data_IF_587419245114
#
_entry.id   IF_587419245114
#
_cell.length_a   1.000
_cell.length_b   1.000
_cell.length_c   1.000
_cell.angle_alpha   90.00
_cell.angle_beta   90.00
_cell.angle_gamma   90.00
#
_symmetry.space_group_name_H-M   'P 1'
#
loop_
_entity.id
_entity.type
_entity.pdbx_description
1 polymer ?
#
# COMPACT_ATOMS: atom_id res chain seq x y z
N UNK A 1 49.86 -30.99 0.95
CA UNK A 1 50.08 -29.30 0.33
C UNK A 1 48.32 -29.09 0.24
N UNK A 2 48.54 -27.71 0.43
CA UNK A 2 47.45 -26.64 0.60
C UNK A 2 45.97 -26.65 0.23
N UNK A 3 44.87 -27.05 0.92
CA UNK A 3 43.71 -26.21 0.94
C UNK A 3 43.45 -25.36 -0.04
N UNK A 4 42.76 -25.64 -1.25
CA UNK A 4 41.58 -24.74 -2.15
C UNK A 4 40.51 -25.07 -2.17
N UNK A 5 39.92 -25.25 -1.33
CA UNK A 5 38.62 -24.79 -1.31
C UNK A 5 38.00 -23.70 -0.14
N UNK A 6 37.07 -23.22 -0.30
CA UNK A 6 36.50 -21.69 0.44
C UNK A 6 37.33 -20.59 -0.04
N UNK A 7 36.80 -20.20 -0.95
CA UNK A 7 36.49 -18.19 -0.97
C UNK A 7 35.03 -18.17 -1.69
N UNK A 8 34.29 -18.34 -1.91
CA UNK A 8 33.40 -18.14 -2.77
C UNK A 8 32.04 -17.99 -1.28
N UNK A 9 32.54 -17.16 -0.23
CA UNK A 9 31.41 -16.98 0.48
C UNK A 9 31.18 -15.73 1.16
N UNK A 10 29.97 -14.76 0.34
CA UNK A 10 29.37 -13.29 1.34
C UNK A 10 29.27 -12.39 0.21
N UNK A 11 29.08 -12.78 -1.08
CA UNK A 11 28.32 -11.51 -1.77
C UNK A 11 27.29 -12.21 -1.78
N UNK A 12 26.12 -12.46 -0.46
CA UNK A 12 24.55 -12.38 -0.83
C UNK A 12 24.55 -11.17 -0.60
N UNK A 13 24.79 -10.06 -1.42
CA UNK A 13 24.19 -8.75 -1.42
C UNK A 13 22.65 -8.36 -0.66
N UNK A 14 22.78 -8.13 0.25
CA UNK A 14 22.10 -7.62 1.39
C UNK A 14 21.30 -6.62 0.51
N UNK A 15 20.57 -7.31 -0.01
CA UNK A 15 19.55 -6.50 -1.19
C UNK A 15 18.58 -5.55 -0.03
N UNK A 16 19.28 -4.64 -0.05
CA UNK A 16 18.59 -3.47 1.02
C UNK A 16 17.20 -2.98 -0.08
N UNK A 17 16.83 -3.36 -0.26
CA UNK A 17 15.44 -2.58 -0.73
C UNK A 17 14.58 -1.39 -0.70
N UNK A 18 15.34 -0.80 -1.68
CA UNK A 18 15.08 1.06 -2.18
C UNK A 18 13.77 1.37 -1.40
N UNK A 19 14.21 2.94 0.21
CA UNK A 19 12.83 2.63 0.53
C UNK A 19 13.03 4.44 1.05
N UNK A 20 12.08 4.22 1.91
CA UNK A 20 11.81 6.00 2.66
C UNK A 20 13.12 6.21 3.82
N UNK A 21 13.78 5.31 4.37
CA UNK A 21 14.56 5.40 5.18
C UNK A 21 15.80 5.74 4.77
N UNK A 22 16.19 5.05 3.40
CA UNK A 22 17.25 5.69 2.39
C UNK A 22 17.38 7.68 2.68
N UNK A 23 16.24 8.28 2.74
CA UNK A 23 16.25 9.83 3.00
C UNK A 23 16.19 9.90 4.31
N UNK A 24 16.61 9.52 5.10
CA UNK A 24 15.89 9.90 6.53
C UNK A 24 16.76 11.40 7.56
N UNK A 25 17.92 11.47 6.62
CA UNK A 25 18.23 13.26 6.82
C UNK A 25 17.84 14.32 5.97
N UNK A 26 16.94 13.83 4.98
CA UNK A 26 16.18 14.95 4.51
C UNK A 26 14.82 15.21 5.15
N UNK A 27 14.96 16.48 5.34
CA UNK A 27 13.62 17.66 5.57
C UNK A 27 12.88 17.64 4.91
N UNK A 28 11.49 17.06 4.64
CA UNK A 28 10.39 17.30 3.13
C UNK A 28 9.73 18.64 3.36
N UNK A 29 9.82 19.19 5.11
CA UNK A 29 8.93 20.40 5.18
C UNK A 29 8.62 21.55 3.98
N UNK A 30 9.99 21.56 3.32
CA UNK A 30 9.90 22.38 2.23
C UNK A 30 9.34 22.46 0.69
N UNK A 31 9.36 21.06 0.58
CA UNK A 31 8.77 20.03 -0.05
C UNK A 31 6.92 20.37 -0.16
N UNK A 32 6.67 19.95 0.76
CA UNK A 32 5.43 19.72 1.18
C UNK A 32 4.52 21.03 1.75
N UNK A 33 5.17 22.22 2.27
CA UNK A 33 5.24 23.87 1.96
C UNK A 33 5.23 24.24 0.81
N UNK A 34 5.36 24.26 -0.53
CA UNK A 34 5.57 24.22 -1.76
C UNK A 34 4.49 23.38 -2.65
N UNK A 35 4.34 22.17 -2.33
CA UNK A 35 2.73 21.50 -2.51
C UNK A 35 1.66 22.73 -2.42
N UNK A 36 1.66 22.49 -0.83
CA UNK A 36 0.28 23.44 -0.31
C UNK A 36 0.40 24.64 -0.93
N UNK A 37 1.21 25.85 -0.91
CA UNK A 37 1.30 26.96 -1.63
C UNK A 37 0.93 26.76 -2.99
N UNK A 38 0.64 25.71 -4.08
CA UNK A 38 0.77 25.48 -4.86
C UNK A 38 -0.75 24.96 -4.98
N UNK A 39 -1.30 24.61 -4.51
CA UNK A 39 -3.16 23.76 -4.25
C UNK A 39 -3.77 24.01 -5.28
N UNK A 40 -3.69 25.52 -5.28
CA UNK A 40 -5.46 25.89 -5.90
C UNK A 40 -4.70 26.29 -8.04
N UNK A 41 -3.48 25.44 -8.48
CA UNK A 41 -2.90 25.62 -9.49
C UNK A 41 -4.06 24.54 -10.44
N UNK A 42 -3.85 24.81 -12.09
CA UNK A 42 -5.17 24.27 -12.62
C UNK A 42 -4.00 23.17 -13.00
N UNK A 43 -4.81 21.44 -13.36
CA UNK A 43 -4.24 20.90 -14.35
C UNK A 43 -4.47 20.86 -15.64
N UNK A 44 -4.96 21.77 -16.55
CA UNK A 44 -5.02 22.19 -17.76
C UNK A 44 -2.98 22.21 -18.21
N UNK A 45 -2.43 23.21 -17.49
CA UNK A 45 -0.95 23.03 -17.76
C UNK A 45 -0.18 22.54 -16.97
N UNK A 46 -0.32 20.95 -17.20
CA UNK A 46 0.97 20.25 -16.39
C UNK A 46 2.34 20.30 -16.16
N UNK A 47 2.84 20.91 -17.25
CA UNK A 47 4.87 21.55 -17.25
C UNK A 47 4.72 22.51 -16.44
N UNK A 48 3.86 23.66 -16.43
CA UNK A 48 4.00 25.23 -15.38
C UNK A 48 3.90 24.24 -14.25
N UNK A 49 2.78 23.78 -13.87
CA UNK A 49 2.22 23.02 -11.94
C UNK A 49 3.40 22.00 -12.22
N UNK A 50 4.21 21.34 -13.06
CA UNK A 50 5.54 20.65 -12.17
C UNK A 50 6.79 21.79 -12.12
N UNK A 51 6.61 22.34 -13.05
CA UNK A 51 8.12 23.41 -12.92
C UNK A 51 8.31 24.03 -11.45
N UNK A 52 6.76 24.67 -11.14
CA UNK A 52 6.33 25.29 -9.75
C UNK A 52 6.34 25.02 -8.98
N UNK A 53 6.12 23.27 -8.53
CA UNK A 53 6.47 22.38 -7.36
C UNK A 53 7.90 22.22 -7.26
N UNK A 54 9.17 22.22 -8.15
CA UNK A 54 9.92 21.80 -8.33
C UNK A 54 11.10 22.31 -8.63
N UNK A 55 10.73 23.32 -8.95
CA UNK A 55 12.29 24.50 -9.32
C UNK A 55 13.55 24.92 -8.07
N UNK A 56 12.38 25.05 -7.19
CA UNK A 56 12.71 25.72 -5.92
C UNK A 56 13.10 24.80 -5.01
N UNK A 57 13.59 23.58 -5.39
CA UNK A 57 13.86 22.09 -4.35
C UNK A 57 15.01 21.63 -5.08
N UNK A 58 15.96 21.44 -4.32
CA UNK A 58 17.62 21.02 -4.24
C UNK A 58 17.13 19.42 -4.77
N UNK A 59 17.20 18.43 -4.10
CA UNK A 59 17.29 17.08 -4.37
C UNK A 59 16.00 16.68 -5.26
N UNK A 60 16.91 15.50 -5.79
CA UNK A 60 15.03 14.77 -6.39
C UNK A 60 14.28 14.26 -5.75
N UNK A 61 14.43 13.84 -4.57
CA UNK A 61 13.56 13.42 -3.73
C UNK A 61 12.58 14.40 -3.34
N UNK A 62 12.90 15.46 -2.57
CA UNK A 62 12.64 16.88 -2.67
C UNK A 62 11.56 17.29 -3.68
N UNK A 63 11.48 17.17 -5.10
CA UNK A 63 11.16 17.30 -6.17
C UNK A 63 10.21 16.65 -6.84
N UNK A 64 10.25 15.11 -5.99
CA UNK A 64 9.34 13.86 -6.51
C UNK A 64 8.12 14.32 -5.23
N UNK A 65 8.79 14.37 -4.30
CA UNK A 65 8.12 14.57 -2.67
C UNK A 65 6.77 15.89 -2.96
N UNK A 66 7.61 16.93 -3.70
CA UNK A 66 6.18 18.08 -3.87
C UNK A 66 5.05 17.32 -5.20
N UNK A 67 5.40 17.09 -5.78
CA UNK A 67 4.68 16.52 -6.73
C UNK A 67 3.84 15.36 -6.24
N UNK A 68 4.43 15.01 -5.64
CA UNK A 68 3.71 13.31 -4.61
C UNK A 68 2.24 13.82 -3.77
N UNK A 69 3.08 14.88 -2.68
CA UNK A 69 2.10 15.72 -1.76
C UNK A 69 1.25 16.30 -2.60
N UNK A 70 1.66 17.28 -3.77
CA UNK A 70 0.47 18.10 -4.84
C UNK A 70 -0.80 17.18 -4.93
N UNK A 71 -0.87 15.75 -5.64
CA UNK A 71 -1.40 14.81 -5.97
C UNK A 71 -2.11 14.45 -5.13
N UNK A 72 -1.63 13.59 -4.19
CA UNK A 72 -2.23 13.07 -2.59
C UNK A 72 -3.27 14.30 -2.25
N UNK A 73 -2.90 15.16 -2.09
CA UNK A 73 -3.67 16.17 -1.29
C UNK A 73 -4.50 17.33 -2.62
N UNK A 74 -4.75 17.55 -3.31
CA UNK A 74 -5.48 17.82 -4.73
C UNK A 74 -6.24 17.44 -5.33
N UNK A 75 -6.12 15.87 -5.20
CA UNK A 75 -7.39 15.00 -6.41
C UNK A 75 -8.24 14.35 -5.20
N UNK A 76 -9.09 14.47 -5.29
CA UNK A 76 -10.13 13.51 -5.05
C UNK A 76 -10.57 11.98 -5.81
N UNK A 77 -10.40 11.09 -4.46
CA UNK A 77 -10.95 9.68 -5.09
C UNK A 77 -12.28 9.28 -5.40
N UNK A 78 -12.67 9.10 -6.96
CA UNK A 78 -13.77 8.64 -7.53
C UNK A 78 -14.14 7.74 -7.54
N UNK A 79 -14.46 7.04 -6.33
CA UNK A 79 -14.57 5.45 -6.17
C UNK A 79 -16.24 5.17 -6.76
N UNK A 80 -16.89 5.37 -6.61
CA UNK A 80 -18.30 5.86 -7.32
C UNK A 80 -18.21 5.79 -8.76
N UNK A 81 -17.56 6.27 -9.34
CA UNK A 81 -17.17 5.93 -10.93
C UNK A 81 -16.34 4.78 -11.27
N UNK A 82 -15.30 4.45 -10.25
CA UNK A 82 -14.62 3.33 -10.58
C UNK A 82 -15.36 2.00 -10.59
N UNK A 83 -16.37 1.78 -9.14
CA UNK A 83 -17.30 1.19 -9.57
C UNK A 83 -18.01 0.58 -10.20
N UNK A 84 -18.47 1.98 -10.90
CA UNK A 84 -19.75 1.88 -12.27
C UNK A 84 -18.52 1.17 -13.56
N UNK A 85 -17.40 1.94 -13.52
CA UNK A 85 -16.61 1.52 -14.42
C UNK A 85 -16.15 0.21 -14.81
N UNK A 86 -15.76 -0.48 -13.12
CA UNK A 86 -15.49 -1.91 -13.34
C UNK A 86 -16.85 -2.67 -13.40
N UNK A 87 -17.93 -2.52 -13.10
CA UNK A 87 -18.50 -3.18 -13.63
C UNK A 87 -19.11 -3.51 -14.67
N UNK A 88 -18.49 -1.91 -15.79
CA UNK A 88 -19.00 -1.77 -16.93
C UNK A 88 -18.41 -3.02 -17.77
N UNK A 89 -16.68 -3.00 -17.63
CA UNK A 89 -15.98 -3.85 -18.12
C UNK A 89 -16.20 -5.10 -17.64
N UNK A 90 -16.57 -5.60 -16.38
CA UNK A 90 -17.18 -7.09 -16.47
C UNK A 90 -17.96 -7.21 -17.24
N UNK A 91 -19.37 -7.09 -17.88
CA UNK A 91 -19.65 -7.06 -18.78
C UNK A 91 -19.54 -7.02 -20.09
N UNK A 92 -18.53 -6.48 -20.45
CA UNK A 92 -17.78 -6.78 -21.72
C UNK A 92 -16.68 -7.51 -21.98
N UNK A 93 -16.42 -8.17 -20.60
CA UNK A 93 -15.19 -9.20 -20.71
C UNK A 93 -15.22 -10.25 -21.51
N UNK A 94 -16.18 -10.62 -22.06
CA UNK A 94 -16.27 -11.46 -23.30
C UNK A 94 -16.19 -11.20 -24.41
N UNK A 95 -16.99 -9.27 -24.74
CA UNK A 95 -16.45 -9.33 -26.02
C UNK A 95 -15.13 -8.05 -26.07
N UNK A 96 -14.02 -8.49 -26.77
CA UNK A 96 -12.91 -7.55 -26.91
C UNK A 96 -13.07 -6.43 -28.02
N UNK A 97 -13.98 -6.48 -28.72
CA UNK A 97 -14.30 -4.92 -29.48
C UNK A 97 -15.04 -4.61 -28.71
N UNK A 98 -16.02 -4.65 -28.06
CA UNK A 98 -17.09 -3.69 -27.54
C UNK A 98 -16.29 -3.57 -26.43
N UNK A 99 -15.29 -4.04 -25.24
CA UNK A 99 -14.54 -3.91 -24.84
C UNK A 99 -13.52 -2.30 -24.63
N UNK A 100 -12.96 -2.84 -25.92
CA UNK A 100 -12.22 -1.83 -26.99
C UNK A 100 -12.74 -0.41 -27.04
N UNK A 101 -13.98 -0.75 -27.84
CA UNK A 101 -14.63 0.33 -28.13
C UNK A 101 -15.00 1.18 -26.70
N UNK A 102 -15.84 0.58 -25.80
CA UNK A 102 -16.52 1.18 -24.77
C UNK A 102 -15.21 2.12 -23.98
N UNK A 103 -13.76 1.24 -23.71
CA UNK A 103 -12.91 2.20 -23.09
C UNK A 103 -12.04 2.92 -23.55
N UNK A 104 -12.21 3.31 -25.03
CA UNK A 104 -11.54 3.80 -25.87
C UNK A 104 -12.64 5.25 -25.65
N UNK A 105 -13.71 4.94 -25.58
CA UNK A 105 -14.92 6.00 -25.85
C UNK A 105 -15.27 6.73 -24.33
N UNK A 106 -15.17 6.26 -23.39
CA UNK A 106 -14.99 6.62 -21.22
C UNK A 106 -13.85 7.33 -21.39
N UNK A 107 -12.23 7.15 -21.79
CA UNK A 107 -11.42 7.88 -21.10
C UNK A 107 -11.02 9.14 -21.17
N UNK A 108 -11.96 9.29 -22.14
CA UNK A 108 -11.93 11.10 -22.36
C UNK A 108 -12.64 11.75 -21.12
N UNK A 109 -13.56 11.11 -21.09
CA UNK A 109 -14.79 11.53 -19.97
C UNK A 109 -13.99 11.23 -18.53
N UNK A 110 -13.49 10.14 -17.99
CA UNK A 110 -12.59 10.41 -17.08
C UNK A 110 -11.60 12.12 -16.96
N UNK A 111 -10.28 11.77 -18.29
CA UNK A 111 -9.80 12.86 -18.07
C UNK A 111 -10.08 14.04 -18.16
N UNK A 112 -11.12 14.49 -18.73
CA UNK A 112 -11.81 15.52 -18.42
C UNK A 112 -12.45 15.84 -17.11
N UNK A 113 -13.29 15.14 -15.90
CA UNK A 113 -13.31 15.05 -15.10
C UNK A 113 -12.27 15.66 -13.86
N UNK A 114 -10.79 14.56 -14.36
CA UNK A 114 -9.62 14.60 -13.91
C UNK A 114 -9.55 16.63 -13.94
N UNK A 115 -9.39 16.89 -15.15
CA UNK A 115 -9.05 18.39 -15.17
C UNK A 115 -9.76 19.48 -14.58
N UNK A 116 -10.99 18.75 -14.65
CA UNK A 116 -12.03 19.81 -14.44
C UNK A 116 -12.44 19.95 -12.96
N UNK A 117 -12.64 18.43 -12.17
CA UNK A 117 -12.53 18.54 -10.74
C UNK A 117 -12.31 18.06 -10.09
N UNK A 118 -10.37 17.92 -11.03
CA UNK A 118 -9.79 17.44 -9.99
C UNK A 118 -10.06 15.89 -9.52
N UNK A 119 -10.90 15.25 -10.04
CA UNK A 119 -11.49 14.02 -9.62
C UNK A 119 -11.11 12.37 -10.55
N UNK A 120 -11.14 11.74 -9.79
CA UNK A 120 -10.30 10.44 -10.61
C UNK A 120 -10.30 9.21 -9.70
N UNK A 121 -10.04 7.96 -10.33
CA UNK A 121 -9.89 6.83 -9.86
C UNK A 121 -8.35 6.37 -9.95
N UNK A 122 -7.94 5.22 -9.33
CA UNK A 122 -6.56 4.69 -8.98
C UNK A 122 -5.34 5.17 -10.09
N UNK A 123 -6.32 4.53 -11.03
CA UNK A 123 -5.17 4.43 -12.20
C UNK A 123 -5.26 6.16 -13.14
N UNK A 124 -6.46 7.21 -12.81
CA UNK A 124 -6.00 8.73 -12.76
C UNK A 124 -4.75 9.25 -11.73
N UNK A 125 -4.68 9.11 -10.22
CA UNK A 125 -3.54 9.09 -9.63
C UNK A 125 -2.78 8.07 -9.85
N UNK A 126 -2.25 7.48 -10.49
CA UNK A 126 -0.95 6.77 -11.18
C UNK A 126 -0.25 7.19 -12.56
N UNK A 127 -1.35 8.16 -12.67
CA UNK A 127 -1.10 8.95 -14.37
C UNK A 127 -0.78 10.17 -14.09
N UNK A 128 -0.73 10.54 -12.79
CA UNK A 128 -0.81 12.29 -12.53
C UNK A 128 1.04 11.97 -12.04
N UNK A 129 0.92 11.16 -11.32
CA UNK A 129 2.39 10.86 -10.62
C UNK A 129 3.29 10.50 -11.47
N UNK A 130 2.69 9.65 -12.84
CA UNK A 130 3.35 9.55 -14.00
C UNK A 130 4.17 10.31 -14.81
N UNK A 131 3.13 11.15 -14.90
CA UNK A 131 3.22 12.11 -15.85
C UNK A 131 3.69 13.54 -15.35
N UNK A 132 3.92 13.97 -13.93
CA UNK A 132 4.53 14.96 -13.81
C UNK A 132 5.98 14.38 -13.07
N UNK A 133 6.49 13.48 -12.72
CA UNK A 133 7.38 12.74 -12.55
C UNK A 133 8.31 12.59 -13.70
N UNK A 134 7.69 12.32 -14.88
CA UNK A 134 8.04 12.41 -16.39
C UNK A 134 8.66 13.85 -16.94
N UNK A 135 7.82 14.88 -16.11
CA UNK A 135 8.20 16.04 -17.00
C UNK A 135 9.43 17.13 -15.69
N UNK A 136 9.37 16.28 -14.61
CA UNK A 136 10.28 16.42 -13.59
C UNK A 136 11.85 15.47 -14.00
N UNK A 137 11.85 14.93 -14.82
CA UNK A 137 13.01 14.09 -15.20
C UNK A 137 13.35 12.64 -14.73
N UNK A 138 12.23 12.23 -14.05
CA UNK A 138 12.32 11.24 -13.46
C UNK A 138 11.49 9.99 -14.40
N UNK A 139 12.55 8.44 -14.37
CA UNK A 139 12.13 7.68 -14.93
C UNK A 139 10.68 6.77 -13.76
N UNK A 140 8.99 7.26 -14.20
CA UNK A 140 8.23 6.72 -13.48
C UNK A 140 7.34 5.70 -14.00
N UNK A 141 6.94 4.69 -13.68
CA UNK A 141 6.18 3.56 -14.29
C UNK A 141 4.54 2.77 -13.35
N UNK A 142 3.93 2.85 -14.16
CA UNK A 142 2.74 2.64 -13.38
C UNK A 142 2.87 1.24 -13.47
N UNK A 143 2.39 0.77 -11.68
CA UNK A 143 1.86 -0.81 -12.12
C UNK A 143 0.36 -0.80 -11.42
N UNK A 144 -0.06 -1.70 -12.21
CA UNK A 144 -1.07 -2.20 -12.18
C UNK A 144 -1.42 -4.00 -11.27
N UNK A 145 -2.47 -3.98 -10.63
CA UNK A 145 -1.94 -4.72 -9.80
C UNK A 145 -3.44 -5.13 -8.91
N UNK A 146 -3.45 -5.79 -7.24
CA UNK A 146 -4.66 -6.27 -6.38
C UNK A 146 -3.98 -5.30 -4.99
N UNK A 147 -5.15 -4.68 -5.25
CA UNK A 147 -4.77 -3.58 -3.37
C UNK A 147 -5.96 -4.02 -2.77
N UNK A 148 -5.10 -4.61 -1.36
CA UNK A 148 -5.98 -5.21 -0.32
C UNK A 148 -6.27 -4.41 0.62
N UNK A 149 -7.38 -4.20 0.91
CA UNK A 149 -7.75 -3.57 2.14
C UNK A 149 -8.74 -4.63 3.18
N UNK A 150 -8.67 -3.10 4.49
CA UNK A 150 -9.37 -4.14 5.53
C UNK A 150 -11.33 -4.33 5.12
N UNK A 151 -11.75 -3.44 4.41
CA UNK A 151 -12.95 -3.20 4.00
C UNK A 151 -13.46 -4.26 2.38
N UNK A 152 -12.02 -5.04 1.81
CA UNK A 152 -12.49 -5.65 0.44
C UNK A 152 -11.47 -7.03 0.56
N UNK A 153 -12.01 -7.87 0.91
CA UNK A 153 -12.05 -9.18 0.28
C UNK A 153 -11.46 -9.71 -0.89
N UNK A 154 -9.95 -9.86 -1.40
CA UNK A 154 -10.02 -11.16 -2.21
C UNK A 154 -10.01 -12.33 -2.18
N UNK A 155 -9.99 -12.71 -3.41
CA UNK A 155 -10.24 -14.07 -3.24
C UNK A 155 -9.44 -14.69 -4.93
N UNK A 156 -9.08 -15.90 -4.96
CA UNK A 156 -7.81 -16.16 -6.47
C UNK A 156 -8.88 -16.26 -6.99
N UNK A 157 -9.68 -15.78 -7.74
CA UNK A 157 -10.48 -15.17 -8.99
C UNK A 157 -11.19 -14.07 -8.75
N UNK A 158 -10.75 -13.36 -8.26
CA UNK A 158 -10.78 -11.68 -8.25
C UNK A 158 -10.01 -10.73 -9.24
N UNK A 159 -10.55 -9.89 -9.93
CA UNK A 159 -9.92 -9.08 -11.47
C UNK A 159 -8.81 -8.29 -10.33
N UNK A 160 -7.70 -7.67 -11.21
CA UNK A 160 -7.27 -6.45 -10.41
C UNK A 160 -7.94 -5.26 -10.15
N UNK A 161 -7.31 -5.03 -9.20
CA UNK A 161 -8.46 -3.98 -9.27
C UNK A 161 -8.02 -2.30 -8.50
N UNK A 162 -6.55 -2.21 -8.51
CA UNK A 162 -5.85 -1.48 -8.43
C UNK A 162 -4.58 -1.00 -9.13
N UNK A 163 -3.82 0.40 -8.90
CA UNK A 163 -2.96 0.78 -9.81
C UNK A 163 -1.78 1.77 -8.78
N UNK A 164 -0.91 1.82 -8.45
CA UNK A 164 -0.28 2.31 -8.30
C UNK A 164 1.46 2.95 -8.91
N UNK A 165 2.65 3.39 -8.25
CA UNK A 165 3.85 3.66 -8.98
C UNK A 165 4.76 2.95 -8.60
N UNK A 166 6.06 3.10 -9.57
CA UNK A 166 6.96 2.81 -9.00
C UNK A 166 7.76 4.10 -9.34
N UNK A 167 8.64 4.85 -9.09
CA UNK A 167 9.59 5.97 -9.56
C UNK A 167 11.18 5.67 -9.27
N UNK A 168 12.02 5.82 -10.28
CA UNK A 168 13.30 5.72 -10.07
C UNK A 168 13.65 7.19 -9.39
N UNK A 169 15.13 7.19 -8.12
CA UNK A 169 15.44 8.23 -7.96
C UNK A 169 16.83 7.55 -7.41
N UNK A 170 17.65 8.42 -7.46
CA UNK A 170 19.38 8.01 -7.79
C UNK A 170 19.77 7.10 -7.64
N UNK A 171 18.99 6.62 -9.04
CA UNK A 171 19.35 5.12 -10.00
C UNK A 171 18.13 3.91 -8.95
N UNK A 172 17.96 4.03 -7.75
CA UNK A 172 17.10 3.27 -6.87
C UNK A 172 15.44 3.48 -7.37
N UNK A 173 14.60 2.08 -7.65
CA UNK A 173 13.11 2.09 -7.71
C UNK A 173 12.62 2.12 -6.59
N UNK A 174 11.69 3.26 -6.35
CA UNK A 174 11.11 3.24 -5.09
C UNK A 174 9.73 3.75 -5.32
N UNK A 175 8.75 2.27 -4.30
CA UNK A 175 7.57 1.84 -4.51
C UNK A 175 6.53 2.87 -3.77
N UNK A 176 5.24 3.48 -4.30
CA UNK A 176 4.17 4.64 -3.91
C UNK A 176 2.90 4.59 -4.21
N UNK A 177 2.33 4.71 -3.50
CA UNK A 177 0.80 5.11 -3.63
C UNK A 177 -0.38 6.29 -3.34
N UNK A 178 -0.19 7.37 -4.07
CA UNK A 178 -1.06 8.09 -4.08
C UNK A 178 -1.96 8.70 -3.81
N UNK A 179 -2.91 7.39 -4.77
CA UNK A 179 -4.66 6.99 -4.04
C UNK A 179 -4.62 6.49 -2.56
N UNK A 180 -3.76 5.75 -2.00
CA UNK A 180 -4.04 5.49 -0.86
C UNK A 180 -3.84 6.20 0.07
N UNK A 181 -2.35 7.21 -0.15
CA UNK A 181 -2.00 8.48 0.38
C UNK A 181 -3.20 9.99 0.01
N UNK A 182 -4.35 9.73 -0.37
CA UNK A 182 -4.78 10.98 -0.43
C UNK A 182 -5.84 10.49 0.58
N UNK A 183 -6.95 9.33 1.04
CA UNK A 183 -7.77 9.42 1.93
C UNK A 183 -7.75 8.15 1.73
N UNK A 184 -9.53 7.72 2.10
CA UNK A 184 -10.50 6.83 2.27
C UNK A 184 -11.64 6.89 1.82
N UNK A 185 -12.08 5.79 1.47
CA UNK A 185 -14.00 5.96 1.12
C UNK A 185 -14.24 5.61 1.90
N UNK A 186 -15.46 5.76 2.58
CA UNK A 186 -16.19 5.07 3.54
C UNK A 186 -17.78 5.17 3.04
N UNK A 187 -18.45 4.54 3.39
CA UNK A 187 -19.77 4.30 3.05
C UNK A 187 -21.16 4.99 3.48
N UNK A 188 -21.77 6.03 3.28
CA UNK A 188 -22.36 6.79 4.09
C UNK A 188 -23.51 6.31 3.35
N UNK A 189 -24.90 5.58 3.90
CA UNK A 189 -26.00 6.02 3.11
C UNK A 189 -26.19 4.77 2.35
N UNK A 190 -25.01 3.92 2.17
CA UNK A 190 -25.05 3.03 1.10
C UNK A 190 -24.50 3.67 -0.67
N UNK A 191 -23.97 5.01 -0.03
CA UNK A 191 -23.13 5.98 -1.17
C UNK A 191 -21.74 5.89 -0.67
N UNK A 192 -20.75 5.67 -1.66
CA UNK A 192 -19.27 5.81 -1.43
C UNK A 192 -18.92 7.08 -1.10
N UNK A 193 -18.64 7.60 -0.28
CA UNK A 193 -18.02 9.31 0.40
C UNK A 193 -16.30 9.21 0.48
N UNK A 194 -16.01 9.81 -0.25
CA UNK A 194 -14.41 10.23 -0.15
C UNK A 194 -13.82 11.52 1.00
N UNK A 195 -13.29 10.76 1.89
CA UNK A 195 -12.77 11.33 2.84
C UNK A 195 -11.08 11.63 2.55
N UNK A 196 -11.18 13.16 2.11
CA UNK A 196 -9.61 13.67 2.41
C UNK A 196 -8.56 13.87 3.67
N UNK A 197 -7.73 12.77 3.61
CA UNK A 197 -7.00 12.53 4.78
C UNK A 197 -5.80 12.01 4.47
N UNK A 198 -4.69 13.03 4.00
CA UNK A 198 -3.09 12.24 3.48
C UNK A 198 -2.37 12.34 4.57
N UNK A 199 -1.97 10.53 3.93
CA UNK A 199 -1.54 9.51 4.58
C UNK A 199 -0.32 9.42 4.16
N UNK A 200 0.97 9.72 5.09
CA UNK A 200 2.44 9.88 4.37
C UNK A 200 3.02 8.09 4.16
N UNK A 201 2.64 7.20 5.43
CA UNK A 201 2.95 6.19 4.99
C UNK A 201 3.47 5.69 3.33
N UNK A 202 2.80 5.55 2.38
CA UNK A 202 2.56 4.92 1.38
C UNK A 202 3.82 5.93 0.11
N UNK A 203 4.44 7.17 0.85
CA UNK A 203 5.17 7.69 0.18
C UNK A 203 6.67 6.88 0.52
N UNK A 204 7.06 6.09 -0.95
CA UNK A 204 8.50 5.90 -0.94
C UNK A 204 8.41 4.27 -0.10
N UNK A 205 7.19 4.01 -0.17
CA UNK A 205 7.29 2.89 1.31
C UNK A 205 7.80 1.86 1.17
N UNK A 206 7.96 1.09 2.67
CA UNK A 206 8.91 -0.23 2.48
C UNK A 206 8.87 -1.33 1.63
N UNK A 207 8.75 -1.86 0.62
CA UNK A 207 8.50 -2.91 -0.79
C UNK A 207 8.41 -3.71 0.39
N UNK A 208 8.81 -4.75 1.11
CA UNK A 208 7.89 -5.49 1.89
C UNK A 208 6.84 -5.69 2.52
N UNK A 209 6.79 -4.33 3.24
CA UNK A 209 4.91 -4.43 3.58
C UNK A 209 4.34 -3.91 2.87
N UNK A 210 4.60 -3.46 1.72
CA UNK A 210 4.11 -2.86 0.31
C UNK A 210 3.21 -3.83 -0.25
N UNK A 211 4.20 -4.85 -0.62
CA UNK A 211 3.89 -6.06 -1.14
C UNK A 211 2.88 -7.06 -0.05
N UNK A 212 2.69 -6.63 1.35
CA UNK A 212 1.55 -7.49 1.64
C UNK A 212 0.15 -6.92 1.40
N UNK A 213 0.47 -5.79 0.90
CA UNK A 213 -1.26 -5.30 0.93
C UNK A 213 -1.41 -4.37 -0.73
N UNK A 214 -0.05 -5.00 -1.91
CA UNK A 214 0.19 -4.37 -3.11
C UNK A 214 0.61 -6.00 -4.00
N UNK A 215 -0.22 -6.51 -4.85
CA UNK A 215 0.23 -7.15 -5.88
C UNK A 215 0.72 -7.27 -7.16
N UNK A 216 1.40 -7.06 -7.84
CA UNK A 216 1.92 -6.28 -8.57
C UNK A 216 1.04 -8.15 -10.04
N UNK A 217 0.39 -7.37 -11.35
CA UNK A 217 0.14 -8.22 -12.26
C UNK A 217 1.85 -8.51 -13.18
N UNK A 218 1.95 -9.02 -13.99
CA UNK A 218 3.42 -9.15 -14.70
C UNK A 218 2.06 -8.96 -16.06
N UNK A 219 3.03 -8.37 -16.79
CA UNK A 219 2.16 -7.97 -18.08
C UNK A 219 2.25 -9.27 -19.29
N UNK A 220 2.78 -10.25 -19.09
CA UNK A 220 3.27 -11.81 -19.98
C UNK A 220 2.50 -12.89 -19.76
N UNK A 221 2.06 -12.73 -18.43
CA UNK A 221 1.29 -13.86 -18.30
C UNK A 221 -0.29 -13.54 -17.49
N UNK A 222 -1.40 -13.78 -18.32
CA UNK A 222 -2.57 -13.83 -17.96
C UNK A 222 -2.95 -15.06 -16.75
N UNK A 223 -2.45 -15.83 -16.16
CA UNK A 223 -2.23 -17.12 -15.42
C UNK A 223 -1.64 -16.77 -13.90
N UNK A 224 -2.02 -15.19 -13.59
CA UNK A 224 -1.20 -15.31 -12.20
C UNK A 224 -2.33 -15.42 -11.17
N UNK A 225 -3.39 -15.43 -11.46
CA UNK A 225 -4.91 -16.04 -10.58
C UNK A 225 -4.46 -17.21 -9.67
N UNK A 226 -3.21 -17.93 -10.05
CA UNK A 226 -2.82 -19.27 -9.53
C UNK A 226 -1.84 -19.76 -9.15
N UNK A 227 -0.64 -18.95 -9.10
CA UNK A 227 0.52 -18.60 -8.38
C UNK A 227 0.88 -18.72 -7.29
N UNK A 228 1.20 -19.73 -6.37
CA UNK A 228 1.14 -19.87 -5.18
C UNK A 228 1.67 -18.75 -4.02
N UNK A 229 2.62 -17.89 -5.21
CA UNK A 229 2.55 -16.30 -4.43
C UNK A 229 1.25 -15.18 -4.07
N UNK A 230 0.40 -15.12 -5.35
CA UNK A 230 -0.74 -15.10 -5.10
C UNK A 230 -1.57 -15.54 -4.26
N UNK A 231 -1.58 -16.65 -4.40
CA UNK A 231 -2.50 -17.54 -2.87
C UNK A 231 -2.05 -16.99 -1.58
N UNK A 232 -0.84 -17.21 -1.33
CA UNK A 232 -0.05 -16.26 -0.41
C UNK A 232 -0.75 -15.10 0.36
N UNK A 233 -0.51 -14.07 -1.15
CA UNK A 233 -1.09 -12.73 -0.86
C UNK A 233 -2.25 -12.96 -0.16
N UNK A 234 -3.50 -13.50 -1.14
CA UNK A 234 -4.72 -13.74 -0.69
C UNK A 234 -5.12 -14.24 0.55
N UNK A 235 -4.40 -14.99 1.13
CA UNK A 235 -3.96 -16.12 2.15
C UNK A 235 -3.44 -15.66 3.48
N UNK A 236 -2.94 -13.89 3.23
CA UNK A 236 -1.94 -13.54 4.63
C UNK A 236 -2.58 -12.68 5.14
N UNK A 237 -2.22 -12.03 6.02
CA UNK A 237 -3.02 -11.43 7.32
C UNK A 237 -3.50 -10.36 6.58
N UNK A 238 -4.76 -9.06 7.38
CA UNK A 238 -5.43 -7.95 6.81
C UNK A 238 -4.57 -6.99 7.30
N UNK A 239 -3.65 -5.97 6.54
CA UNK A 239 -2.31 -5.06 6.75
C UNK A 239 -3.26 -4.01 6.67
N UNK A 240 -3.23 -2.95 7.45
CA UNK A 240 -3.81 -1.18 7.93
C UNK A 240 -2.59 -0.45 7.50
N UNK A 241 -3.00 1.08 7.13
CA UNK A 241 -2.41 1.56 6.80
C UNK A 241 -0.94 2.02 7.84
N UNK A 242 -1.63 2.35 9.12
CA UNK A 242 -1.02 2.65 9.80
C UNK A 242 0.53 1.60 10.01
N UNK A 243 0.50 0.66 9.93
CA UNK A 243 1.55 0.04 9.82
C UNK A 243 2.75 0.43 8.91
N UNK A 244 2.46 1.45 7.80
CA UNK A 244 3.46 1.69 6.65
C UNK A 244 4.44 3.09 7.86
N UNK A 245 3.51 3.52 8.54
CA UNK A 245 4.53 4.63 8.96
C UNK A 245 5.78 4.36 10.10
N UNK A 246 6.01 3.33 11.01
CA UNK A 246 6.86 2.56 11.60
C UNK A 246 7.44 1.17 10.67
N UNK A 247 7.37 1.21 9.33
CA UNK A 247 7.24 0.37 8.48
C UNK A 247 7.39 -1.17 9.98
N UNK A 248 5.99 -1.50 10.34
CA UNK A 248 5.73 -2.70 10.76
C UNK A 248 5.35 -4.06 9.88
N UNK A 249 6.41 -4.96 9.84
CA UNK A 249 5.55 -5.81 8.85
C UNK A 249 5.68 -7.48 9.55
N UNK A 250 4.11 -7.96 9.81
CA UNK A 250 3.89 -9.21 10.01
C UNK A 250 4.34 -9.83 9.17
N UNK A 251 5.33 -10.91 10.29
CA UNK A 251 6.42 -12.26 9.56
C UNK A 251 5.27 -13.29 9.77
N UNK A 252 4.86 -13.82 11.10
CA UNK A 252 4.21 -14.95 12.05
C UNK A 252 2.78 -14.66 12.35
N UNK A 253 1.93 -15.39 12.55
CA UNK A 253 1.60 -16.27 11.30
C UNK A 253 1.35 -15.80 10.11
N UNK A 254 1.47 -16.60 8.92
CA UNK A 254 1.73 -16.48 7.43
C UNK A 254 0.75 -16.41 6.92
N UNK A 255 -0.19 -16.90 7.11
CA UNK A 255 -2.06 -17.06 7.13
C UNK A 255 -2.74 -16.15 8.41
N UNK A 256 -3.87 -15.71 7.90
CA UNK A 256 -4.62 -15.08 8.36
C UNK A 256 -5.59 -15.56 9.09
N UNK A 257 -5.87 -17.16 8.55
CA UNK A 257 -6.70 -18.05 9.61
C UNK A 257 -6.11 -19.27 9.77
N UNK A 258 -6.41 -19.35 11.34
CA UNK A 258 -5.75 -20.64 11.78
C UNK A 258 -6.68 -21.20 12.63
N UNK A 259 -6.53 -22.49 12.94
CA UNK A 259 -7.42 -23.29 13.86
C UNK A 259 -6.04 -23.73 14.69
N UNK A 260 -6.74 -23.63 16.02
CA UNK A 260 -5.82 -24.33 17.17
C UNK A 260 -6.73 -25.08 18.36
N UNK A 261 -6.15 -25.87 18.97
CA UNK A 261 -6.76 -26.88 20.48
C UNK A 261 -6.78 -25.29 21.90
N UNK A 262 -7.88 -25.88 21.97
CA UNK A 262 -8.31 -24.93 24.18
C UNK A 262 -6.85 -24.96 24.26
N UNK A 263 -6.52 -24.26 25.21
CA UNK A 263 -4.82 -23.78 25.67
C UNK A 263 -3.54 -23.90 24.62
N UNK A 264 -4.23 -23.90 23.76
CA UNK A 264 -2.33 -23.74 22.70
C UNK A 264 -2.09 -22.27 22.52
N UNK A 265 -0.68 -21.65 22.76
CA UNK A 265 -0.56 -20.78 21.87
C UNK A 265 -0.13 -19.94 20.42
N UNK A 266 -0.22 -19.15 20.16
CA UNK A 266 -0.14 -18.42 19.20
C UNK A 266 0.93 -17.39 19.44
N UNK A 267 1.94 -17.61 18.52
CA UNK A 267 3.32 -16.16 18.49
C UNK A 267 2.97 -15.13 17.34
N UNK A 268 2.79 -14.16 17.73
CA UNK A 268 2.15 -13.16 16.48
C UNK A 268 4.03 -12.34 16.46
N UNK A 269 4.75 -12.49 14.85
CA UNK A 269 6.36 -12.42 15.44
C UNK A 269 6.04 -10.99 13.77
N UNK A 270 6.54 -9.98 14.31
CA UNK A 270 6.91 -8.43 13.65
C UNK A 270 8.16 -8.64 13.59
N UNK A 271 8.50 -8.18 12.29
CA UNK A 271 10.18 -7.24 12.09
C UNK A 271 9.73 -5.75 12.00
N UNK A 272 10.30 -5.16 12.43
CA UNK A 272 10.00 -3.66 13.17
C UNK A 272 11.68 -3.17 12.96
N UNK A 273 11.43 -1.72 13.06
CA UNK A 273 12.27 -0.82 12.54
C UNK A 273 13.80 -0.89 13.97
N UNK A 274 15.15 -0.57 13.63
CA UNK A 274 16.08 -0.96 15.01
C UNK A 274 15.75 -0.51 16.13
N UNK A 275 15.28 0.63 15.73
CA UNK A 275 14.80 1.59 17.23
C UNK A 275 13.39 1.57 17.42
N UNK A 276 12.51 0.78 17.76
CA UNK A 276 11.13 0.97 17.56
C UNK A 276 10.60 0.61 18.76
N UNK A 277 10.15 1.95 19.44
CA UNK A 277 9.71 1.98 20.81
C UNK A 277 7.96 1.99 20.77
N UNK A 278 7.44 2.13 20.04
CA UNK A 278 5.96 2.23 19.88
C UNK A 278 5.58 1.06 21.18
N UNK A 279 4.25 1.42 21.48
CA UNK A 279 3.76 0.38 22.54
C UNK A 279 2.25 -0.49 21.49
N UNK A 280 2.78 -1.69 21.63
CA UNK A 280 2.07 -2.95 21.04
C UNK A 280 1.27 -3.69 21.75
N UNK A 281 0.03 -3.99 21.52
CA UNK A 281 -1.07 -4.63 22.29
C UNK A 281 -1.43 -5.60 21.11
N UNK A 282 -2.61 -6.37 22.16
CA UNK A 282 -3.37 -7.69 21.17
C UNK A 282 -4.67 -7.17 21.67
N UNK A 283 -5.52 -6.94 20.66
CA UNK A 283 -6.95 -6.96 20.87
C UNK A 283 -7.61 -8.28 20.74
N UNK A 284 -8.28 -8.71 21.34
CA UNK A 284 -8.96 -10.35 21.20
C UNK A 284 -10.87 -9.77 21.16
N UNK A 285 -10.96 -9.82 19.96
CA UNK A 285 -12.27 -9.38 19.42
C UNK A 285 -12.98 -10.97 19.78
N UNK A 286 -13.99 -11.08 20.15
CA UNK A 286 -14.74 -12.62 19.78
C UNK A 286 -16.31 -11.93 19.93
N UNK A 287 -17.53 -12.52 19.05
CA UNK A 287 -18.76 -11.95 19.05
C UNK A 287 -19.20 -10.58 19.09
N UNK A 288 -18.45 -9.63 18.86
CA UNK A 288 -18.75 -8.23 19.22
C UNK A 288 -17.97 -7.84 20.46
N UNK A 289 -17.09 -8.38 21.43
CA UNK A 289 -16.70 -8.01 23.03
C UNK A 289 -15.35 -8.09 22.13
N UNK A 290 -14.88 -6.92 22.49
CA UNK A 290 -13.18 -6.58 22.84
C UNK A 290 -12.87 -7.09 23.78
N UNK A 291 -11.73 -7.46 23.92
CA UNK A 291 -10.91 -7.49 25.61
C UNK A 291 -9.16 -7.41 24.74
N UNK A 292 -8.21 -6.60 25.83
CA UNK A 292 -6.99 -6.66 26.11
C UNK A 292 -6.66 -8.11 25.73
N UNK A 293 -5.82 -8.71 25.27
CA UNK A 293 -4.83 -9.86 25.23
C UNK A 293 -3.72 -9.66 26.17
N UNK A 294 -3.03 -10.52 26.40
CA UNK A 294 -2.29 -10.83 27.67
C UNK A 294 -0.96 -11.36 26.84
N UNK A 295 -0.30 -11.18 25.94
CA UNK A 295 0.74 -11.42 25.39
C UNK A 295 2.23 -11.62 25.83
N UNK A 296 3.08 -12.62 26.10
CA UNK A 296 4.12 -12.78 26.59
C UNK A 296 4.95 -11.75 25.70
N UNK A 297 5.63 -10.32 25.32
CA UNK A 297 6.47 -9.75 24.78
C UNK A 297 7.81 -10.20 24.36
N UNK A 298 8.53 -10.34 23.43
CA UNK A 298 9.55 -10.73 23.62
C UNK A 298 10.15 -9.55 22.50
N UNK A 299 10.97 -8.84 22.55
CA UNK A 299 11.67 -7.52 21.98
C UNK A 299 13.19 -8.32 21.11
N UNK A 300 13.45 -8.42 20.31
CA UNK A 300 15.11 -8.32 20.01
C UNK A 300 15.30 -7.39 18.78
N UNK A 301 16.33 -6.90 18.50
CA UNK A 301 16.39 -5.77 17.88
C UNK A 301 15.91 -5.23 16.39
N UNK A 302 15.36 -5.76 15.77
CA UNK A 302 14.32 -5.96 14.76
C UNK A 302 13.24 -6.94 14.35
N UNK A 303 13.17 -7.19 15.80
CA UNK A 303 11.45 -8.17 15.46
C UNK A 303 11.11 -8.08 17.07
N UNK A 304 9.63 -8.26 16.90
CA UNK A 304 8.97 -8.52 17.82
C UNK A 304 8.09 -9.39 18.15
N UNK A 305 8.03 -10.02 19.53
CA UNK A 305 7.37 -11.70 19.12
C UNK A 305 6.10 -11.28 20.59
N UNK A 306 4.83 -11.57 19.85
CA UNK A 306 3.70 -11.22 20.97
C UNK A 306 3.10 -13.03 21.38
N UNK A 307 3.55 -13.52 22.14
CA UNK A 307 3.05 -14.85 22.59
C UNK A 307 1.70 -15.08 23.03
N UNK A 308 0.62 -15.15 22.63
CA UNK A 308 -0.83 -15.30 23.08
C UNK A 308 -1.76 -16.68 23.19
N UNK A 309 -1.72 -17.05 24.72
CA UNK A 309 -2.74 -17.89 25.18
C UNK A 309 -3.81 -18.38 24.84
N UNK A 310 -4.61 -19.11 24.41
CA UNK A 310 -6.05 -18.93 24.06
C UNK A 310 -6.49 -20.04 24.91
N UNK A 311 -7.27 -19.55 25.77
CA UNK A 311 -7.75 -20.56 27.11
C UNK A 311 -9.25 -20.85 26.96
N UNK A 312 -10.17 -20.19 25.97
CA UNK A 312 -11.01 -20.29 25.83
C UNK A 312 -11.67 -20.46 24.36
N UNK A 313 -13.20 -21.85 24.17
CA UNK A 313 -13.18 -22.01 22.81
C UNK A 313 -14.12 -20.51 21.92
N UNK A 314 -13.53 -20.96 20.67
CA UNK A 314 -14.27 -19.61 20.07
C UNK A 314 -13.48 -19.11 18.65
N UNK A 315 -14.22 -18.24 18.10
CA UNK A 315 -13.95 -17.80 17.05
C UNK A 315 -13.09 -16.25 17.66
N UNK A 316 -12.10 -15.97 17.23
CA UNK A 316 -11.24 -14.90 17.56
C UNK A 316 -10.83 -13.75 16.60
N UNK A 317 -10.77 -12.50 16.38
CA UNK A 317 -10.39 -11.74 15.59
C UNK A 317 -9.33 -11.00 16.43
N UNK A 318 -8.08 -11.26 16.35
CA UNK A 318 -6.70 -10.77 16.73
C UNK A 318 -6.38 -9.79 16.05
N UNK A 319 -6.57 -8.57 16.39
CA UNK A 319 -6.12 -7.35 16.40
C UNK A 319 -4.39 -6.94 17.06
N UNK A 320 -3.68 -6.66 16.32
CA UNK A 320 -2.16 -6.41 16.59
C UNK A 320 -2.40 -4.52 16.54
N UNK A 321 -2.58 -3.66 17.38
CA UNK A 321 -2.17 -2.62 17.48
C UNK A 321 -0.85 -1.96 17.81
N UNK A 322 -0.56 -1.09 16.86
CA UNK A 322 0.93 0.27 17.64
C UNK A 322 -0.26 1.36 18.05
N UNK A 323 0.14 2.04 19.27
CA UNK A 323 -0.03 2.85 19.59
C UNK A 323 -1.64 3.25 19.67
N UNK A 324 -1.95 1.82 19.88
CA UNK A 324 -3.58 2.01 19.97
C UNK A 324 -4.05 1.98 18.22
N UNK A 325 -3.23 2.33 17.15
CA UNK A 325 -3.73 2.55 16.24
C UNK A 325 -3.86 0.85 15.55
N UNK A 326 -4.98 0.05 14.71
CA UNK A 326 -4.60 -1.15 13.88
C UNK A 326 -3.50 -0.98 12.78
N UNK A 327 -2.77 -2.63 13.05
CA UNK A 327 -1.66 -2.34 12.47
C UNK A 327 -1.57 -4.01 11.46
N UNK A 328 -2.53 -4.81 12.10
CA UNK A 328 -2.63 -6.55 11.11
C UNK A 328 -3.87 -7.08 11.66
N UNK A 329 -4.60 -7.52 11.33
CA UNK A 329 -5.43 -8.50 11.93
C UNK A 329 -5.48 -10.01 11.10
N UNK A 330 -5.60 -10.74 12.54
CA UNK A 330 -5.66 -12.54 12.36
C UNK A 330 -7.03 -13.18 12.67
N UNK A 331 -7.41 -14.06 12.08
CA UNK A 331 -8.69 -14.81 12.72
C UNK A 331 -8.16 -16.20 13.41
N UNK A 332 -8.19 -16.42 14.60
CA UNK A 332 -7.96 -17.59 15.21
C UNK A 332 -9.22 -18.54 15.74
N UNK A 333 -9.32 -19.25 15.19
CA UNK A 333 -10.45 -20.33 15.31
C UNK A 333 -10.09 -21.49 16.92
N UNK A 334 -10.34 -21.76 18.37
CA UNK A 334 -9.88 -22.01 18.97
C UNK A 334 -11.05 -23.17 19.69
N UNK A 335 -11.05 -24.92 19.24
CA UNK A 335 -11.65 -25.81 18.81
C UNK A 335 -11.69 -26.61 20.89
#
# INVERSE_FOLDING_TARGET
MRISTLLITLLLSIMSFAQRADFQEIDFTKADSIAHYYKDLSLKNLPVLTHKLTAALETDVEKFRAIYTWVSSNITNDYASYVKISNKRKRFAKDRQAFLNWNTSITPKVFKNLLEHRKTACTGYAYMIKEMANLAGFNCKIINGYGRTPTLLLKEDSTPNHSWNKVQINNNWYVCDATWSAGETTVVNGTPFFQANYFDGYFLANPELFAKNHFPINKENKQELKTDAFKAYVAGPVIYKEAFLAPIIPIAPPVMHHTIQKGACVTFTLQVPNQFNGDLELLLNKGGSQKNGSPIVTKKKNKINLEQNFKKKGLYDVHITVDKQLVATYVIKVK
#
